data_IF_670795954912
#
_entry.id   IF_670795954912
#
_cell.length_a   1.000
_cell.length_b   1.000
_cell.length_c   1.000
_cell.angle_alpha   90.00
_cell.angle_beta   90.00
_cell.angle_gamma   90.00
#
_symmetry.space_group_name_H-M   'P 1'
#
loop_
_entity.id
_entity.type
_entity.pdbx_description
1 polymer ?
#
# COMPACT_ATOMS: atom_id res chain seq x y z
N UNK A 1 8.90 -21.45 -57.23
CA UNK A 1 9.21 -22.02 -56.74
C UNK A 1 8.73 -22.40 -55.10
N UNK A 2 8.01 -22.95 -54.82
CA UNK A 2 7.46 -23.39 -53.57
C UNK A 2 6.13 -23.98 -53.24
N UNK A 3 5.39 -24.87 -53.67
CA UNK A 3 4.36 -25.36 -53.69
C UNK A 3 3.46 -26.13 -52.56
N UNK A 4 2.35 -25.58 -52.26
CA UNK A 4 1.77 -25.83 -50.91
C UNK A 4 1.09 -27.57 -50.87
N UNK A 5 1.05 -27.48 -49.23
CA UNK A 5 0.34 -29.05 -49.22
C UNK A 5 -0.33 -28.96 -48.51
N UNK A 6 -1.41 -29.41 -48.29
CA UNK A 6 -3.01 -29.03 -47.68
C UNK A 6 -2.81 -30.53 -47.50
N UNK A 7 -3.47 -31.23 -45.69
CA UNK A 7 -3.58 -32.53 -45.44
C UNK A 7 -4.90 -32.57 -45.09
N UNK A 8 -5.88 -33.18 -45.50
CA UNK A 8 -7.07 -33.27 -45.84
C UNK A 8 -6.99 -35.00 -44.80
N UNK A 9 -7.32 -34.53 -43.16
CA UNK A 9 -7.97 -35.59 -42.51
C UNK A 9 -9.12 -36.12 -42.82
N UNK A 10 -9.44 -37.99 -42.89
CA UNK A 10 -10.54 -38.46 -43.92
C UNK A 10 -11.55 -38.76 -42.42
N UNK A 11 -12.64 -38.53 -41.99
CA UNK A 11 -13.69 -39.07 -41.39
C UNK A 11 -13.34 -41.12 -41.94
N UNK A 12 -13.71 -41.54 -40.84
CA UNK A 12 -13.80 -42.80 -40.99
C UNK A 12 -15.50 -43.53 -39.89
N UNK A 13 -16.40 -44.10 -40.12
CA UNK A 13 -17.71 -44.22 -39.42
C UNK A 13 -17.69 -45.46 -39.83
N UNK A 14 -17.89 -46.40 -38.50
CA UNK A 14 -18.86 -47.94 -37.98
C UNK A 14 -18.55 -48.38 -36.82
N UNK A 15 -19.69 -48.23 -35.99
CA UNK A 15 -20.40 -49.05 -35.76
C UNK A 15 -20.15 -50.54 -35.39
N UNK A 16 -20.28 -50.47 -33.99
CA UNK A 16 -20.81 -52.09 -33.50
C UNK A 16 -21.17 -51.98 -31.78
N UNK A 17 -22.61 -52.95 -31.61
CA UNK A 17 -23.29 -52.75 -30.09
C UNK A 17 -22.56 -53.88 -29.92
N UNK A 18 -22.77 -53.94 -28.57
CA UNK A 18 -23.12 -54.79 -27.39
C UNK A 18 -21.73 -55.12 -26.01
N UNK A 19 -21.98 -55.55 -25.11
CA UNK A 19 -23.07 -55.36 -24.08
C UNK A 19 -22.60 -54.96 -22.74
N UNK A 20 -23.17 -54.67 -21.65
CA UNK A 20 -23.40 -54.46 -20.09
C UNK A 20 -22.87 -55.66 -19.54
N UNK A 21 -21.52 -55.57 -18.60
CA UNK A 21 -21.16 -55.63 -17.48
C UNK A 21 -19.69 -55.67 -16.60
N UNK A 22 -19.19 -54.48 -16.87
CA UNK A 22 -18.02 -54.82 -15.26
C UNK A 22 -18.03 -53.14 -14.56
N UNK A 23 -18.43 -53.15 -13.51
CA UNK A 23 -18.48 -52.13 -12.14
C UNK A 23 -16.92 -51.87 -12.27
N UNK A 24 -16.54 -50.16 -11.87
CA UNK A 24 -15.44 -49.85 -11.90
C UNK A 24 -15.75 -48.54 -11.17
N UNK A 25 -15.81 -48.53 -10.20
CA UNK A 25 -16.03 -47.04 -9.39
C UNK A 25 -14.75 -46.18 -9.40
N UNK A 26 -15.56 -45.18 -9.58
CA UNK A 26 -14.09 -43.88 -9.49
C UNK A 26 -13.86 -43.76 -8.15
N UNK A 27 -12.70 -43.91 -8.14
CA UNK A 27 -11.70 -43.38 -6.95
C UNK A 27 -12.06 -41.73 -6.82
N UNK A 28 -12.56 -41.34 -5.68
CA UNK A 28 -12.66 -39.46 -5.23
C UNK A 28 -11.32 -38.98 -5.38
N UNK A 29 -11.79 -38.47 -7.01
CA UNK A 29 -10.30 -37.33 -7.16
C UNK A 29 -10.88 -35.99 -6.69
N UNK A 30 -9.80 -35.43 -6.44
CA UNK A 30 -9.55 -33.90 -5.80
C UNK A 30 -10.14 -33.17 -4.51
N UNK A 31 -8.80 -33.27 -3.40
CA UNK A 31 -9.16 -32.58 -2.73
C UNK A 31 -8.82 -31.05 -3.30
N UNK A 32 -10.55 -30.36 -3.72
CA UNK A 32 -10.01 -28.68 -3.57
C UNK A 32 -10.14 -28.44 -2.45
N UNK A 33 -9.30 -27.69 -2.27
CA UNK A 33 -8.81 -26.98 -1.87
C UNK A 33 -10.13 -25.40 -1.76
N UNK A 34 -10.58 -25.72 -0.11
CA UNK A 34 -11.49 -24.66 -0.29
C UNK A 34 -11.17 -23.14 -0.30
N UNK A 35 -11.55 -22.71 -1.56
CA UNK A 35 -11.60 -21.21 -2.31
C UNK A 35 -11.72 -20.48 -0.52
N UNK A 36 -11.37 -19.31 -0.59
CA UNK A 36 -11.45 -18.74 0.31
C UNK A 36 -12.88 -18.23 0.47
N UNK A 37 -12.96 -18.36 2.39
CA UNK A 37 -14.78 -18.29 2.72
C UNK A 37 -15.01 -16.66 2.16
N UNK A 38 -15.33 -15.96 1.27
CA UNK A 38 -15.59 -14.99 0.74
C UNK A 38 -17.17 -14.84 1.89
N UNK A 39 -17.31 -14.16 3.06
CA UNK A 39 -18.73 -13.56 3.25
C UNK A 39 -19.44 -13.17 2.59
N UNK A 40 -20.73 -13.26 2.49
CA UNK A 40 -21.21 -12.25 1.28
C UNK A 40 -21.44 -10.86 2.16
N UNK A 41 -21.06 -9.85 0.94
CA UNK A 41 -20.73 -8.62 1.20
C UNK A 41 -21.49 -8.07 1.83
N UNK A 42 -22.88 -8.48 1.80
CA UNK A 42 -24.46 -7.76 2.21
C UNK A 42 -24.59 -8.36 3.77
N UNK A 43 -24.14 -9.51 4.23
CA UNK A 43 -24.19 -9.90 5.27
C UNK A 43 -23.02 -10.14 6.12
N UNK A 44 -21.74 -9.96 5.86
CA UNK A 44 -20.56 -10.32 6.84
C UNK A 44 -20.63 -9.07 7.86
N UNK A 45 -20.00 -9.57 9.08
CA UNK A 45 -19.99 -8.86 10.26
C UNK A 45 -18.72 -8.16 9.95
N UNK A 46 -18.20 -7.00 10.41
CA UNK A 46 -16.78 -5.86 10.32
C UNK A 46 -15.53 -7.00 10.58
N UNK A 47 -15.69 -7.67 11.85
CA UNK A 47 -14.68 -8.70 12.06
C UNK A 47 -14.32 -10.01 11.60
N UNK A 48 -14.92 -10.31 10.34
CA UNK A 48 -14.86 -11.59 9.75
C UNK A 48 -13.69 -11.43 8.30
N UNK A 49 -13.68 -9.91 7.87
CA UNK A 49 -13.16 -8.88 6.83
C UNK A 49 -11.84 -8.84 7.49
N UNK A 50 -11.42 -8.31 8.95
CA UNK A 50 -10.07 -8.55 9.60
C UNK A 50 -9.27 -9.47 9.74
N UNK A 51 -9.64 -10.44 9.29
CA UNK A 51 -9.32 -11.95 9.40
C UNK A 51 -8.54 -12.14 8.35
N UNK A 52 -8.61 -11.95 7.18
CA UNK A 52 -7.71 -12.14 5.69
C UNK A 52 -8.22 -10.84 4.53
N UNK A 53 -7.84 -9.88 5.09
CA UNK A 53 -7.94 -8.79 4.24
C UNK A 53 -7.60 -8.82 2.94
N UNK A 54 -6.04 -9.01 2.89
CA UNK A 54 -5.42 -9.72 1.77
C UNK A 54 -5.93 -10.23 0.51
N UNK A 55 -6.47 -11.45 1.41
CA UNK A 55 -7.79 -12.46 0.44
C UNK A 55 -8.58 -11.64 -0.23
N UNK A 56 -9.56 -11.27 0.88
CA UNK A 56 -10.69 -10.27 0.37
C UNK A 56 -10.14 -9.24 -1.12
N UNK A 57 -9.03 -8.36 -1.34
CA UNK A 57 -8.72 -7.21 -2.04
C UNK A 57 -8.31 -8.71 -3.17
N UNK A 58 -7.42 -9.31 -3.05
CA UNK A 58 -6.93 -10.30 -3.78
C UNK A 58 -8.05 -10.99 -4.79
N UNK A 59 -9.69 -11.00 -4.54
CA UNK A 59 -10.72 -11.45 -4.87
C UNK A 59 -11.66 -10.67 -5.45
N UNK A 60 -11.66 -9.21 -4.98
CA UNK A 60 -12.06 -8.35 -5.42
C UNK A 60 -11.50 -7.99 -6.83
N UNK A 61 -10.00 -7.76 -6.77
CA UNK A 61 -9.17 -7.41 -7.70
C UNK A 61 -8.98 -8.77 -8.79
N UNK A 62 -9.53 -10.01 -8.72
CA UNK A 62 -9.85 -11.04 -9.16
C UNK A 62 -11.15 -10.72 -10.46
N UNK A 63 -12.35 -10.30 -9.71
CA UNK A 63 -13.40 -9.86 -9.73
C UNK A 63 -13.42 -8.81 -11.01
N UNK A 64 -12.83 -7.86 -10.65
CA UNK A 64 -12.62 -6.80 -11.74
C UNK A 64 -11.52 -6.93 -13.14
N UNK A 65 -10.88 -7.98 -12.56
CA UNK A 65 -10.04 -8.37 -13.75
C UNK A 65 -11.13 -9.49 -14.88
N UNK A 66 -12.06 -10.17 -14.37
CA UNK A 66 -12.77 -11.12 -15.05
C UNK A 66 -13.68 -9.71 -15.65
N UNK A 67 -14.37 -8.49 -15.38
CA UNK A 67 -15.33 -7.96 -15.41
C UNK A 67 -17.07 -8.38 -14.72
N UNK A 68 -16.85 -9.01 -14.15
CA UNK A 68 -18.09 -9.54 -13.13
C UNK A 68 -18.13 -8.40 -11.96
N UNK A 69 -18.71 -7.20 -12.53
CA UNK A 69 -18.72 -6.26 -11.52
C UNK A 69 -20.05 -6.19 -11.00
N UNK A 70 -21.15 -7.00 -11.19
CA UNK A 70 -22.60 -7.11 -10.38
C UNK A 70 -22.14 -7.92 -8.69
N UNK A 71 -20.96 -8.73 -8.84
CA UNK A 71 -20.06 -9.69 -8.12
C UNK A 71 -19.42 -8.83 -6.94
N UNK A 72 -18.69 -7.83 -7.17
CA UNK A 72 -17.74 -6.80 -6.81
C UNK A 72 -18.69 -6.39 -5.13
N UNK A 73 -18.11 -6.21 -4.33
CA UNK A 73 -18.34 -5.28 -3.09
C UNK A 73 -17.76 -4.12 -3.37
N UNK A 74 -18.43 -3.46 -4.04
CA UNK A 74 -18.42 -1.89 -4.73
C UNK A 74 -18.34 -0.81 -3.64
N UNK A 75 -19.38 -0.61 -2.37
CA UNK A 75 -19.27 0.32 -1.42
C UNK A 75 -17.55 -0.14 -0.54
N UNK A 76 -17.31 -1.37 -0.08
CA UNK A 76 -16.43 -1.19 0.86
C UNK A 76 -15.08 -1.40 0.07
N UNK A 77 -14.74 -1.57 -1.17
CA UNK A 77 -13.74 -1.31 -2.23
C UNK A 77 -13.26 0.37 -2.28
N UNK A 78 -14.56 0.77 -2.42
CA UNK A 78 -14.47 2.52 -2.17
C UNK A 78 -14.02 3.12 -1.31
N UNK A 79 -14.33 2.34 -0.02
CA UNK A 79 -13.51 2.74 1.01
C UNK A 79 -12.79 2.48 1.86
N UNK A 80 -12.35 1.43 0.89
CA UNK A 80 -10.96 1.26 1.39
C UNK A 80 -9.83 2.10 0.36
N UNK A 81 -10.53 1.99 -1.14
CA UNK A 81 -9.45 3.32 -1.85
C UNK A 81 -8.92 4.35 -1.26
N UNK A 82 -10.36 5.22 -0.63
CA UNK A 82 -10.49 6.63 0.25
C UNK A 82 -9.50 5.86 1.05
N UNK A 83 -9.81 5.23 1.94
CA UNK A 83 -8.77 4.81 3.47
C UNK A 83 -7.41 4.95 3.18
N UNK A 84 -6.92 4.24 2.28
CA UNK A 84 -5.48 3.89 1.14
C UNK A 84 -4.98 5.52 0.94
N UNK A 85 -5.91 6.20 0.27
CA UNK A 85 -5.37 7.83 0.01
C UNK A 85 -5.22 8.37 1.17
N UNK A 86 -6.08 7.81 2.46
CA UNK A 86 -6.05 9.16 3.66
C UNK A 86 -4.76 8.24 4.52
N UNK A 87 -5.00 7.31 4.73
CA UNK A 87 -2.79 6.72 4.72
C UNK A 87 -2.36 7.08 4.54
N UNK A 88 -1.80 7.39 3.16
CA UNK A 88 -0.75 8.02 2.12
C UNK A 88 -0.21 9.19 3.14
N UNK A 89 -1.64 10.36 2.87
CA UNK A 89 -1.36 11.79 3.51
C UNK A 89 -1.11 11.83 4.92
N UNK A 90 -1.57 10.86 5.91
CA UNK A 90 -1.51 11.02 6.99
C UNK A 90 0.26 10.44 6.90
N UNK A 91 0.62 9.33 6.54
CA UNK A 91 1.91 8.92 6.51
C UNK A 91 2.64 10.24 5.98
N UNK A 92 3.00 11.03 4.94
CA UNK A 92 3.66 12.32 4.88
C UNK A 92 4.01 13.04 5.86
N UNK A 93 2.74 13.62 6.02
CA UNK A 93 2.66 14.46 7.70
C UNK A 93 3.52 13.64 8.86
N UNK A 94 3.26 12.48 9.07
CA UNK A 94 4.08 12.42 9.70
C UNK A 94 5.65 11.84 9.85
N UNK A 95 6.07 11.33 8.81
CA UNK A 95 7.72 11.64 8.01
C UNK A 95 8.18 13.14 7.77
N UNK A 96 7.55 14.06 7.93
CA UNK A 96 7.75 15.10 7.62
C UNK A 96 8.16 16.13 8.95
N UNK A 97 6.75 15.47 10.16
CA UNK A 97 7.30 15.71 11.62
C UNK A 97 8.11 15.54 12.04
N UNK A 98 8.85 13.85 11.64
CA UNK A 98 9.97 13.29 12.60
C UNK A 98 11.14 14.54 11.75
N UNK A 99 11.13 14.12 10.38
CA UNK A 99 12.23 14.80 9.90
C UNK A 99 12.71 16.45 10.34
N UNK A 100 11.56 17.37 10.49
CA UNK A 100 11.40 18.60 11.11
C UNK A 100 11.63 18.57 12.58
N UNK A 101 11.45 17.52 13.59
CA UNK A 101 11.34 17.51 14.90
C UNK A 101 13.21 17.14 15.19
N UNK A 102 14.00 16.74 13.89
CA UNK A 102 15.07 16.37 13.90
C UNK A 102 15.99 17.64 13.31
N UNK A 103 15.54 18.44 12.63
CA UNK A 103 16.40 19.86 12.28
C UNK A 103 16.04 20.55 13.28
N UNK A 104 14.81 20.49 13.90
CA UNK A 104 15.02 21.56 15.02
C UNK A 104 16.28 20.80 16.29
N UNK A 105 15.53 20.46 16.62
CA UNK A 105 17.17 19.15 17.72
C UNK A 105 18.68 19.82 17.34
N UNK A 106 18.73 19.53 16.02
CA UNK A 106 19.86 20.27 15.56
C UNK A 106 20.57 21.39 15.46
N UNK A 107 19.47 22.29 15.07
CA UNK A 107 19.64 23.56 14.91
C UNK A 107 20.17 23.98 16.17
N UNK A 108 19.16 23.82 17.47
CA UNK A 108 18.88 24.31 18.71
C UNK A 108 19.59 23.53 19.73
N UNK A 109 20.25 22.07 19.28
CA UNK A 109 20.43 21.52 20.44
C UNK A 109 21.87 21.19 19.81
N UNK A 110 23.38 21.89 19.38
CA UNK A 110 24.40 21.44 18.84
C UNK A 110 25.77 20.66 19.85
N UNK A 111 25.19 20.37 21.32
CA UNK A 111 26.11 19.76 21.95
C UNK A 111 25.50 18.66 21.91
N UNK A 112 24.37 18.59 21.89
CA UNK A 112 24.01 17.05 21.88
C UNK A 112 23.03 15.98 20.51
N UNK A 113 24.64 16.08 19.63
CA UNK A 113 23.82 15.47 18.22
C UNK A 113 24.79 14.53 18.50
N UNK A 114 24.14 13.06 18.26
CA UNK A 114 24.25 11.86 18.13
C UNK A 114 24.23 11.43 16.93
N UNK A 115 25.07 10.20 16.72
CA UNK A 115 25.26 9.46 16.04
C UNK A 115 23.60 8.83 15.58
N UNK A 116 22.53 8.45 16.77
CA UNK A 116 21.22 7.98 16.74
C UNK A 116 20.60 8.90 15.95
N UNK A 117 20.62 10.27 16.76
CA UNK A 117 19.71 11.14 15.58
C UNK A 117 19.86 11.76 14.01
N UNK A 118 21.23 11.35 13.80
CA UNK A 118 21.82 11.47 12.63
C UNK A 118 21.15 10.16 11.82
N UNK A 119 21.38 8.84 12.13
CA UNK A 119 20.65 7.35 11.93
C UNK A 119 18.86 7.66 11.62
N UNK A 120 18.20 8.14 12.72
CA UNK A 120 16.85 8.73 12.26
C UNK A 120 16.73 9.40 11.27
N UNK A 121 17.00 10.69 11.24
CA UNK A 121 17.11 11.91 10.27
C UNK A 121 17.25 11.12 9.26
N UNK A 122 18.60 10.54 8.66
CA UNK A 122 18.50 9.97 7.23
C UNK A 122 17.54 8.73 6.76
N UNK A 123 17.17 8.08 7.81
CA UNK A 123 15.99 6.82 7.63
C UNK A 123 14.74 7.30 7.35
N UNK A 124 14.43 8.83 8.09
CA UNK A 124 12.90 9.33 7.86
C UNK A 124 13.49 10.08 6.22
N UNK A 125 14.53 10.39 6.04
CA UNK A 125 14.93 11.48 4.63
C UNK A 125 14.22 10.39 3.40
N UNK A 126 14.85 9.11 4.02
CA UNK A 126 14.91 8.16 2.65
C UNK A 126 13.11 7.51 2.43
N UNK A 127 13.01 7.37 3.63
CA UNK A 127 11.38 6.85 3.39
C UNK A 127 10.32 8.32 2.86
N UNK A 128 10.67 9.45 3.46
CA UNK A 128 9.69 10.50 2.42
C UNK A 128 10.33 10.38 1.33
N UNK A 129 11.53 10.67 0.46
CA UNK A 129 12.13 10.44 -0.41
C UNK A 129 10.97 9.39 -1.23
N UNK A 130 11.12 7.82 -0.80
CA UNK A 130 10.72 6.76 -0.99
C UNK A 130 8.87 7.11 -1.35
N UNK A 131 7.86 7.55 -0.47
CA UNK A 131 6.82 7.59 -0.04
C UNK A 131 6.16 8.81 -1.46
N UNK A 132 6.91 9.67 -1.45
CA UNK A 132 6.70 10.68 -2.86
C UNK A 132 7.00 10.13 -4.55
N UNK A 133 7.93 8.99 -4.26
CA UNK A 133 8.37 8.71 -5.46
C UNK A 133 7.51 7.63 -5.77
N UNK A 134 6.85 6.93 -4.78
CA UNK A 134 5.66 5.84 -5.43
C UNK A 134 4.17 6.68 -5.58
N UNK A 135 3.84 7.55 -4.81
CA UNK A 135 2.94 8.27 -4.85
C UNK A 135 3.25 9.93 -5.50
N UNK A 136 3.45 9.84 -6.35
CA UNK A 136 3.80 11.68 -7.35
C UNK A 136 2.37 12.60 -6.41
N UNK A 137 1.45 11.95 -6.34
CA UNK A 137 0.74 13.02 -6.48
C UNK A 137 0.45 13.44 -5.06
N UNK A 138 1.07 13.03 -4.63
CA UNK A 138 0.78 13.31 -2.78
C UNK A 138 2.33 14.86 -2.48
N UNK A 139 3.03 15.03 -3.57
CA UNK A 139 3.68 16.42 -3.99
C UNK A 139 2.69 17.74 -3.99
N UNK A 140 1.21 17.41 -4.23
CA UNK A 140 0.06 18.16 -4.52
C UNK A 140 -0.17 18.20 -2.98
N UNK A 141 0.25 19.71 -2.23
CA UNK A 141 -0.68 19.74 -1.05
C UNK A 141 0.90 19.46 -0.07
N UNK A 142 1.91 18.64 -0.59
CA UNK A 142 3.41 18.81 0.59
C UNK A 142 3.73 19.96 1.11
N UNK A 143 3.27 20.96 0.51
CA UNK A 143 3.82 22.19 1.59
C UNK A 143 2.90 22.56 2.44
N UNK A 144 1.86 22.21 2.31
CA UNK A 144 0.54 22.67 3.80
C UNK A 144 0.88 21.60 4.53
N UNK A 145 0.94 19.97 3.94
CA UNK A 145 1.59 19.16 5.15
C UNK A 145 2.95 19.14 5.74
N UNK A 146 3.71 20.36 5.18
CA UNK A 146 5.21 20.81 5.82
C UNK A 146 4.42 21.58 7.05
N UNK A 147 3.65 22.49 6.78
CA UNK A 147 3.80 23.52 7.84
C UNK A 147 2.76 22.86 8.94
N UNK A 148 1.38 22.34 8.38
CA UNK A 148 1.00 21.04 9.50
C UNK A 148 1.86 20.27 10.56
N UNK A 149 2.59 19.83 9.50
CA UNK A 149 3.96 19.04 10.18
C UNK A 149 4.85 19.60 11.12
N UNK A 150 5.39 20.80 10.95
CA UNK A 150 6.15 21.85 11.42
C UNK A 150 5.64 22.52 12.69
N UNK A 151 4.02 22.01 12.77
CA UNK A 151 3.22 22.70 13.95
C UNK A 151 3.60 21.62 15.37
N UNK A 152 3.11 20.55 14.52
CA UNK A 152 3.51 19.71 15.87
C UNK A 152 4.91 19.11 16.21
N UNK A 153 5.95 19.54 15.17
CA UNK A 153 7.36 19.26 15.31
C UNK A 153 7.94 20.28 16.13
N UNK A 154 7.36 21.89 16.21
CA UNK A 154 7.62 22.79 17.17
C UNK A 154 7.76 22.16 18.46
N UNK A 155 6.21 21.32 18.50
CA UNK A 155 5.75 21.16 20.42
C UNK A 155 6.53 20.27 20.66
N UNK A 156 6.69 18.95 20.14
CA UNK A 156 8.04 17.76 20.25
C UNK A 156 9.00 18.18 20.43
N UNK A 157 9.76 19.16 19.99
CA UNK A 157 10.71 19.80 20.09
C UNK A 157 11.48 20.22 20.75
N UNK A 158 10.35 21.19 21.80
CA UNK A 158 10.10 21.90 23.04
C UNK A 158 10.33 20.60 24.01
N UNK A 159 9.40 19.71 23.91
CA UNK A 159 9.17 18.77 25.02
C UNK A 159 10.02 17.80 25.00
N UNK A 160 10.83 17.64 23.69
CA UNK A 160 12.08 16.41 23.82
C UNK A 160 13.34 17.14 23.89
N UNK A 161 13.78 18.81 24.05
CA UNK A 161 14.64 19.67 24.28
C UNK A 161 14.30 20.06 25.84
N UNK A 162 13.28 20.55 26.09
CA UNK A 162 13.14 21.41 27.55
C UNK A 162 13.25 22.91 27.59
N UNK A 163 13.44 22.91 25.83
CA UNK A 163 13.39 24.18 25.78
C UNK A 163 12.28 25.29 25.65
N UNK A 164 12.04 26.21 26.14
CA UNK A 164 10.68 27.04 25.91
C UNK A 164 10.36 26.72 24.27
N UNK A 165 8.74 26.71 23.82
CA UNK A 165 8.58 26.92 22.82
C UNK A 165 9.07 27.84 21.88
N UNK A 166 8.72 29.43 22.50
CA UNK A 166 9.60 30.43 21.89
C UNK A 166 10.88 30.64 21.55
N UNK A 167 11.78 29.76 22.07
CA UNK A 167 13.33 29.21 21.18
C UNK A 167 13.08 28.58 19.62
N UNK A 168 11.73 28.26 19.64
CA UNK A 168 12.07 27.70 18.15
C UNK A 168 11.17 28.67 17.79
N UNK A 169 11.25 29.33 16.05
CA UNK A 169 10.86 29.97 14.61
C UNK A 169 8.92 29.38 15.38
N UNK A 170 8.39 30.85 15.19
CA UNK A 170 6.58 30.70 15.23
C UNK A 170 6.53 30.10 13.46
N UNK A 171 7.05 30.24 12.60
CA UNK A 171 6.97 29.92 11.06
C UNK A 171 8.06 28.54 10.42
N UNK A 172 7.71 27.59 10.34
CA UNK A 172 8.89 26.83 9.83
C UNK A 172 9.40 27.38 8.93
N UNK A 173 11.14 27.48 9.30
CA UNK A 173 12.19 27.97 8.82
C UNK A 173 12.87 27.13 7.40
N UNK A 174 12.30 25.70 7.30
CA UNK A 174 13.14 25.08 6.44
C UNK A 174 11.85 24.70 5.08
N UNK A 175 12.36 24.59 4.12
CA UNK A 175 11.65 24.05 2.66
C UNK A 175 11.85 23.10 2.59
N UNK A 176 10.79 22.38 1.92
CA UNK A 176 10.41 21.01 1.60
C UNK A 176 11.52 20.21 1.01
N UNK A 177 12.63 20.94 0.25
CA UNK A 177 13.76 20.46 -0.50
C UNK A 177 14.55 20.17 1.12
N UNK A 178 14.66 21.24 1.81
CA UNK A 178 15.78 20.36 3.05
C UNK A 178 15.47 19.71 3.81
N UNK A 179 13.68 19.20 3.78
CA UNK A 179 13.22 17.87 4.11
C UNK A 179 13.88 16.44 3.96
N UNK A 180 14.19 16.89 2.18
CA UNK A 180 14.37 15.48 1.30
C UNK A 180 15.92 15.72 1.30
N UNK A 181 16.18 16.39 1.33
CA UNK A 181 18.02 16.79 1.30
C UNK A 181 19.03 16.21 2.23
N UNK A 182 19.53 14.86 1.97
CA UNK A 182 20.33 13.86 3.33
C UNK A 182 21.46 14.80 3.28
N UNK A 183 21.84 15.67 2.49
CA UNK A 183 22.87 16.69 2.65
C UNK A 183 22.85 17.73 3.64
N UNK A 184 21.53 17.58 3.76
CA UNK A 184 21.15 19.24 4.61
C UNK A 184 21.37 19.31 6.42
N UNK A 185 21.89 20.08 6.81
CA UNK A 185 21.67 20.56 8.51
C UNK A 185 22.17 21.53 9.10
N UNK A 186 21.30 22.29 9.52
CA UNK A 186 20.72 23.62 9.80
C UNK A 186 21.41 23.94 11.02
#
# INVERSE_FOLDING_TARGET
>A
MSTAKTVRYKFDTKTQDMPMSERLTPHPTGNQTPGPIIPDPKTANPAEYEKDFHGWLTYNAQLLRAGEIDAIDTINLAEELDAMGRKQRHELTNRLKIVLLHLLKWQFQARYRTRSWNVTLLEQRQQLAQLLEESPSLWHGAQEKLDKAYTMARKLAAAETGLPLESFPRRCPYQLDHALDETFYP
#
